data_IF_060880112421
#
_entry.id   IF_060880112421
#
_cell.length_a   1.000
_cell.length_b   1.000
_cell.length_c   1.000
_cell.angle_alpha   90.00
_cell.angle_beta   90.00
_cell.angle_gamma   90.00
#
_symmetry.space_group_name_H-M   'P 1'
#
loop_
_entity.id
_entity.type
_entity.pdbx_description
1 polymer ?
#
# COMPACT_ATOMS: atom_id res chain seq x y z
N UNK A 1 -12.83 3.88 -8.67
CA UNK A 1 -12.79 5.48 -9.17
C UNK A 1 -11.22 5.43 -9.25
N UNK A 2 -11.03 7.07 -10.05
CA UNK A 2 -9.51 7.69 -9.81
C UNK A 2 -9.57 8.55 -9.20
N UNK A 3 -9.01 8.90 -7.76
CA UNK A 3 -9.14 9.87 -6.80
C UNK A 3 -10.30 9.89 -6.40
N UNK A 4 -11.15 9.28 -6.35
CA UNK A 4 -11.99 9.23 -5.98
C UNK A 4 -13.08 9.43 -4.48
N UNK A 5 -12.09 8.84 -3.69
CA UNK A 5 -12.18 8.97 -2.17
C UNK A 5 -12.54 10.90 -2.04
N UNK A 6 -10.94 11.03 -2.25
CA UNK A 6 -10.38 12.48 -2.28
C UNK A 6 -10.73 13.87 -2.76
N UNK A 7 -11.80 13.55 -4.24
CA UNK A 7 -12.70 13.73 -5.05
C UNK A 7 -13.83 13.69 -4.83
N UNK A 8 -13.97 13.09 -5.67
CA UNK A 8 -15.87 12.64 -6.33
C UNK A 8 -16.46 12.35 -4.96
N UNK A 9 -16.15 11.85 -4.35
CA UNK A 9 -16.91 11.36 -2.99
C UNK A 9 -17.33 12.97 -1.99
N UNK A 10 -16.14 13.63 -1.65
CA UNK A 10 -15.76 15.05 -0.96
C UNK A 10 -16.74 15.71 -1.41
N UNK A 11 -16.64 16.30 -2.98
CA UNK A 11 -17.31 16.81 -3.92
C UNK A 11 -19.22 16.02 -3.19
N UNK A 12 -19.40 15.23 -3.47
CA UNK A 12 -20.46 14.76 -2.93
C UNK A 12 -21.39 14.84 -1.52
N UNK A 13 -20.42 14.84 -0.77
CA UNK A 13 -20.34 15.03 0.55
C UNK A 13 -20.55 16.70 1.15
N UNK A 14 -19.52 17.23 0.31
CA UNK A 14 -19.82 18.68 0.38
C UNK A 14 -21.28 19.14 -0.54
N UNK A 15 -21.65 18.62 -1.08
CA UNK A 15 -22.85 19.46 -1.72
C UNK A 15 -24.29 19.16 -1.18
N UNK A 16 -24.16 17.44 -0.20
CA UNK A 16 -25.20 17.43 0.63
C UNK A 16 -25.42 17.63 1.54
N UNK A 17 -24.17 18.33 2.47
CA UNK A 17 -24.02 19.26 3.12
C UNK A 17 -25.04 20.44 3.38
N UNK A 18 -24.69 20.84 2.07
CA UNK A 18 -24.84 22.65 1.85
C UNK A 18 -26.33 22.49 1.16
N UNK A 19 -26.62 21.44 0.82
CA UNK A 19 -28.25 20.90 0.67
C UNK A 19 -29.08 20.19 2.09
N UNK A 20 -28.65 20.09 2.62
CA UNK A 20 -28.90 19.65 4.19
C UNK A 20 -29.21 18.05 4.05
N UNK A 21 -28.88 17.51 2.61
CA UNK A 21 -29.38 15.81 2.66
C UNK A 21 -28.32 15.02 3.36
N UNK A 22 -28.45 13.90 3.79
CA UNK A 22 -27.62 12.84 4.22
C UNK A 22 -26.98 12.50 3.04
N UNK A 23 -25.83 11.85 2.89
CA UNK A 23 -25.24 11.27 1.61
C UNK A 23 -25.28 9.87 1.96
N UNK A 24 -26.32 8.77 1.58
CA UNK A 24 -26.75 7.53 2.07
C UNK A 24 -26.12 6.85 0.73
N UNK A 25 -24.84 6.25 0.53
CA UNK A 25 -24.07 5.48 -0.41
C UNK A 25 -24.01 4.58 0.41
N UNK A 26 -24.11 3.77 1.55
CA UNK A 26 -24.01 2.73 1.98
C UNK A 26 -24.94 1.67 1.52
N UNK A 27 -25.21 0.08 1.79
CA UNK A 27 -25.94 -0.74 1.92
C UNK A 27 -26.95 -0.23 2.87
N UNK A 28 -28.27 -0.49 2.40
CA UNK A 28 -29.23 -0.12 3.57
C UNK A 28 -29.62 1.10 3.87
N UNK A 29 -29.19 2.10 3.20
CA UNK A 29 -29.43 3.45 2.92
C UNK A 29 -28.42 4.14 3.94
N UNK A 30 -27.52 3.42 4.29
CA UNK A 30 -26.40 3.65 5.64
C UNK A 30 -25.42 5.37 4.77
N UNK A 31 -25.48 5.87 6.17
CA UNK A 31 -24.49 6.92 5.43
C UNK A 31 -22.98 6.72 5.46
N UNK A 32 -22.30 7.53 5.16
CA UNK A 32 -20.77 7.52 4.61
C UNK A 32 -19.90 7.78 5.67
N UNK A 33 -19.12 7.42 6.58
CA UNK A 33 -18.62 7.72 7.72
C UNK A 33 -17.25 8.14 7.04
N UNK A 34 -16.06 9.00 7.26
CA UNK A 34 -14.96 9.41 7.39
C UNK A 34 -14.15 9.24 8.13
N UNK A 35 -12.50 9.27 7.61
CA UNK A 35 -11.77 9.31 8.75
C UNK A 35 -10.60 9.88 8.28
N UNK A 36 -10.07 11.22 8.68
CA UNK A 36 -9.04 11.56 8.18
C UNK A 36 -7.51 10.94 8.79
N UNK A 37 -6.49 11.06 7.48
CA UNK A 37 -5.42 10.29 7.80
C UNK A 37 -4.36 10.89 8.51
N UNK A 38 -3.66 10.46 9.31
CA UNK A 38 -2.81 11.10 10.36
C UNK A 38 -1.55 12.01 10.13
N UNK A 39 -1.63 11.43 9.13
CA UNK A 39 0.17 11.86 8.78
C UNK A 39 -0.38 13.18 7.37
N UNK A 40 -1.39 13.37 6.95
CA UNK A 40 -1.55 14.37 5.59
C UNK A 40 -2.80 15.48 6.58
N UNK A 41 -3.02 16.30 6.24
CA UNK A 41 -4.10 17.35 6.46
C UNK A 41 -5.69 16.94 5.25
N UNK A 42 -5.05 16.66 4.45
CA UNK A 42 -6.05 16.71 2.95
C UNK A 42 -6.32 15.21 2.47
N UNK A 43 -5.66 14.29 3.32
CA UNK A 43 -6.16 12.50 3.31
C UNK A 43 -6.95 12.32 4.16
N UNK A 44 -8.41 11.45 3.57
CA UNK A 44 -9.36 10.99 4.26
C UNK A 44 -9.25 9.59 3.45
N UNK A 45 -10.24 8.97 4.34
CA UNK A 45 -10.82 7.18 4.09
C UNK A 45 -12.06 7.53 3.48
N UNK A 46 -12.73 7.06 2.96
CA UNK A 46 -14.01 7.06 3.20
C UNK A 46 -14.40 5.38 3.64
N UNK A 47 -15.57 5.40 4.33
CA UNK A 47 -16.29 4.12 4.75
C UNK A 47 -17.57 4.17 4.50
N UNK A 48 -17.83 2.88 3.65
CA UNK A 48 -19.48 2.80 2.99
C UNK A 48 -19.70 1.62 3.59
N UNK A 49 -20.90 1.43 4.50
CA UNK A 49 -21.16 0.37 5.05
C UNK A 49 -21.82 -0.77 4.09
N UNK A 50 -21.50 -1.83 4.03
CA UNK A 50 -21.55 -3.06 2.96
C UNK A 50 -21.28 -2.71 1.59
N UNK A 51 -20.38 -1.96 1.55
CA UNK A 51 -19.59 -1.32 -0.17
C UNK A 51 -18.29 -1.57 0.29
N UNK A 52 -17.46 -1.39 -0.90
CA UNK A 52 -16.01 -0.81 -0.79
C UNK A 52 -15.46 -0.03 -2.41
N UNK A 53 -14.52 0.83 -1.58
CA UNK A 53 -14.40 2.02 -2.28
C UNK A 53 -12.58 1.63 -2.96
N UNK A 54 -12.76 1.13 -4.11
CA UNK A 54 -11.03 1.37 -4.76
C UNK A 54 -11.03 2.81 -5.20
N UNK A 55 -9.48 3.11 -4.86
CA UNK A 55 -8.87 4.45 -5.82
C UNK A 55 -7.96 3.40 -6.32
N UNK A 56 -7.99 4.02 -7.72
CA UNK A 56 -6.75 3.51 -8.84
C UNK A 56 -5.63 4.25 -8.49
N UNK A 57 -5.71 5.57 -7.74
CA UNK A 57 -4.57 6.04 -7.60
C UNK A 57 -3.66 5.36 -6.33
N UNK A 58 -4.24 5.08 -5.16
CA UNK A 58 -3.80 4.34 -3.84
C UNK A 58 -3.15 2.92 -4.46
N UNK A 59 -4.01 2.25 -5.16
CA UNK A 59 -4.25 0.95 -5.38
C UNK A 59 -2.83 0.62 -6.63
N UNK A 60 -2.41 1.65 -7.29
CA UNK A 60 -1.33 1.59 -7.69
C UNK A 60 -0.05 1.63 -7.23
N UNK A 61 0.01 3.04 -6.24
CA UNK A 61 0.96 3.33 -5.34
C UNK A 61 1.08 2.16 -4.72
N UNK A 62 0.26 1.29 -3.78
CA UNK A 62 0.16 0.10 -3.38
C UNK A 62 0.68 -0.83 -3.70
N UNK A 63 0.56 -1.08 -4.93
CA UNK A 63 1.20 -1.81 -6.35
C UNK A 63 3.07 -1.58 -6.71
N UNK A 64 3.22 -0.77 -6.03
CA UNK A 64 4.77 0.07 -6.05
C UNK A 64 4.50 0.19 -7.67
N UNK A 65 3.42 0.82 -8.20
CA UNK A 65 4.11 1.68 -9.40
C UNK A 65 4.53 2.85 -9.63
N UNK A 66 5.46 3.76 -10.19
CA UNK A 66 5.95 4.61 -10.19
C UNK A 66 5.52 5.16 -11.29
N UNK A 67 5.03 6.48 -11.50
CA UNK A 67 4.85 7.72 -12.57
C UNK A 67 5.42 8.85 -12.33
N UNK A 68 5.97 9.50 -13.22
CA UNK A 68 5.96 10.99 -12.72
C UNK A 68 4.92 11.91 -12.41
N UNK A 69 3.48 11.56 -12.45
CA UNK A 69 2.56 11.62 -12.36
C UNK A 69 1.47 10.78 -12.52
N UNK A 70 0.31 10.97 -11.43
CA UNK A 70 -1.14 9.87 -11.15
C UNK A 70 -2.20 10.70 -11.70
N UNK A 71 -2.32 11.49 -12.88
CA UNK A 71 -3.32 12.13 -13.51
C UNK A 71 -3.86 10.81 -13.88
N UNK A 72 -5.35 10.61 -14.43
CA UNK A 72 -5.74 9.89 -14.90
C UNK A 72 -5.23 9.79 -16.47
N UNK A 73 -5.06 11.43 -17.10
CA UNK A 73 -4.71 11.26 -18.02
C UNK A 73 -3.16 10.51 -18.68
N UNK A 74 -1.89 10.90 -17.72
CA UNK A 74 -0.77 10.80 -17.56
C UNK A 74 -0.37 9.05 -17.81
N UNK A 75 -1.15 8.60 -16.75
CA UNK A 75 -1.50 7.27 -16.33
C UNK A 75 -1.97 6.50 -17.99
N UNK A 76 -3.19 6.73 -18.39
CA UNK A 76 -4.02 5.78 -19.52
C UNK A 76 -3.01 5.98 -20.74
N UNK A 77 -2.41 7.37 -20.93
CA UNK A 77 -1.25 7.70 -21.86
C UNK A 77 0.12 6.49 -22.07
N UNK A 78 0.12 6.53 -20.78
CA UNK A 78 1.71 5.40 -20.29
C UNK A 78 1.04 3.88 -20.62
N UNK A 79 -0.04 3.53 -19.93
CA UNK A 79 -0.50 2.04 -19.92
C UNK A 79 -1.78 1.93 -21.05
N UNK A 80 -2.41 2.68 -21.83
CA UNK A 80 -3.00 2.12 -22.85
C UNK A 80 -2.97 2.75 -24.01
N UNK A 81 -2.16 3.92 -24.27
CA UNK A 81 -1.63 4.43 -25.09
C UNK A 81 -2.82 5.87 -25.75
N UNK A 82 -3.74 5.73 -25.23
CA UNK A 82 -4.91 6.50 -25.35
C UNK A 82 -5.19 7.33 -23.82
N UNK A 83 -5.29 8.80 -23.87
CA UNK A 83 -5.68 9.65 -22.88
C UNK A 83 -7.10 10.18 -23.07
N UNK A 84 -7.38 11.26 -22.44
CA UNK A 84 -8.59 12.36 -22.10
C UNK A 84 -9.30 12.79 -24.01
N UNK A 85 -10.42 12.67 -24.24
CA UNK A 85 -10.69 13.30 -25.25
C UNK A 85 -10.57 14.83 -25.49
N UNK A 86 -10.42 15.84 -24.01
CA UNK A 86 -9.86 16.88 -24.41
C UNK A 86 -8.55 17.18 -23.63
N UNK A 87 -7.75 17.84 -25.08
CA UNK A 87 -6.30 18.03 -25.17
C UNK A 87 -5.43 18.72 -24.57
N UNK A 88 -6.40 20.09 -23.81
CA UNK A 88 -5.43 20.93 -23.27
C UNK A 88 -5.68 21.08 -21.67
N UNK A 89 -4.62 20.59 -20.78
CA UNK A 89 -4.28 20.46 -19.77
C UNK A 89 -4.89 22.11 -19.09
N UNK A 90 -4.73 23.37 -19.73
CA UNK A 90 -4.48 24.30 -19.00
C UNK A 90 -5.96 24.96 -19.22
N UNK A 91 -6.77 24.41 -20.36
CA UNK A 91 -7.90 25.13 -21.03
C UNK A 91 -9.26 24.22 -20.09
N UNK A 92 -8.79 22.77 -19.95
CA UNK A 92 -9.95 22.17 -19.61
C UNK A 92 -11.01 22.35 -18.42
N UNK A 93 -11.00 22.96 -17.67
CA UNK A 93 -11.62 23.70 -16.72
C UNK A 93 -12.97 24.72 -17.46
N UNK A 94 -12.03 25.25 -18.17
CA UNK A 94 -12.97 26.28 -19.12
C UNK A 94 -13.70 25.76 -20.50
N UNK A 95 -13.29 24.58 -21.04
CA UNK A 95 -13.83 23.77 -22.20
C UNK A 95 -14.87 23.16 -21.39
N UNK A 96 -15.08 22.33 -20.35
CA UNK A 96 -16.02 21.86 -19.39
C UNK A 96 -17.33 22.47 -19.03
N UNK A 97 -16.95 23.85 -18.29
CA UNK A 97 -17.59 24.86 -18.27
C UNK A 97 -18.59 25.60 -19.86
N UNK A 98 -18.36 25.37 -20.41
CA UNK A 98 -18.81 26.01 -22.34
C UNK A 98 -19.32 24.27 -22.35
N UNK A 99 -18.98 23.41 -22.15
CA UNK A 99 -19.82 21.76 -22.51
C UNK A 99 -20.72 22.13 -21.61
N UNK A 100 -20.83 22.19 -20.29
CA UNK A 100 -21.60 22.09 -19.36
C UNK A 100 -23.20 23.09 -19.92
N UNK A 101 -22.57 24.04 -20.21
CA UNK A 101 -23.61 25.14 -21.28
C UNK A 101 -24.23 25.11 -22.24
N UNK A 102 -23.37 24.65 -23.19
CA UNK A 102 -23.82 24.52 -24.38
C UNK A 102 -24.23 22.95 -24.75
N UNK A 103 -23.55 21.95 -24.42
CA UNK A 103 -23.42 21.04 -25.13
C UNK A 103 -23.43 19.58 -23.84
N UNK A 104 -24.67 19.20 -23.32
CA UNK A 104 -24.15 18.57 -22.22
C UNK A 104 -24.25 16.67 -22.79
N UNK A 105 -24.36 16.81 -23.79
CA UNK A 105 -24.49 15.42 -24.52
C UNK A 105 -23.18 15.56 -24.69
N UNK A 106 -22.46 16.08 -25.40
CA UNK A 106 -20.69 16.24 -25.50
C UNK A 106 -20.10 16.01 -24.44
N UNK A 107 -20.32 16.41 -23.05
CA UNK A 107 -19.91 16.78 -21.63
C UNK A 107 -20.43 15.32 -21.08
N UNK A 108 -21.17 14.44 -21.31
CA UNK A 108 -21.65 13.12 -21.03
C UNK A 108 -21.06 12.09 -21.29
N UNK A 109 -20.76 12.33 -22.89
CA UNK A 109 -19.96 11.48 -23.61
C UNK A 109 -18.48 11.97 -22.84
N UNK A 110 -17.38 12.99 -22.86
CA UNK A 110 -16.18 12.97 -22.27
C UNK A 110 -16.33 12.29 -20.73
N UNK A 111 -17.48 12.49 -20.11
CA UNK A 111 -17.36 11.60 -18.54
C UNK A 111 -17.21 10.04 -19.05
N UNK A 112 -17.73 9.53 -19.59
CA UNK A 112 -18.32 8.38 -19.91
C UNK A 112 -16.91 7.61 -19.96
N UNK A 113 -16.15 8.90 -21.35
CA UNK A 113 -14.64 8.27 -21.27
C UNK A 113 -13.89 7.95 -20.18
N UNK A 114 -13.56 9.47 -19.35
CA UNK A 114 -13.17 8.98 -18.00
C UNK A 114 -13.02 7.86 -17.56
N UNK A 115 -14.39 7.17 -17.73
CA UNK A 115 -15.14 5.76 -16.67
C UNK A 115 -14.66 4.87 -17.38
N UNK A 116 -14.32 4.95 -19.01
CA UNK A 116 -13.87 3.68 -19.73
C UNK A 116 -12.41 3.36 -19.46
N UNK A 117 -11.47 4.58 -19.37
CA UNK A 117 -10.49 4.96 -19.18
C UNK A 117 -9.80 4.24 -17.52
N UNK A 118 -10.45 4.40 -16.60
CA UNK A 118 -10.51 4.08 -15.37
C UNK A 118 -10.74 2.39 -15.42
N UNK A 119 -11.86 1.90 -16.13
CA UNK A 119 -12.14 0.63 -16.36
C UNK A 119 -11.24 -0.25 -16.94
N UNK A 120 -10.52 0.32 -18.24
CA UNK A 120 -9.16 -0.52 -18.88
C UNK A 120 -7.95 -0.45 -18.30
N UNK A 121 -7.66 0.89 -17.35
CA UNK A 121 -6.51 0.53 -16.47
C UNK A 121 -6.90 -0.41 -15.13
N UNK A 122 -8.10 -0.57 -15.19
CA UNK A 122 -8.02 -1.52 -13.80
C UNK A 122 -8.49 -2.79 -14.25
N UNK A 123 -8.99 -3.20 -15.55
CA UNK A 123 -8.68 -4.26 -16.34
C UNK A 123 -7.13 -4.68 -16.84
N UNK A 124 -6.51 -3.85 -17.12
CA UNK A 124 -5.11 -4.16 -18.14
C UNK A 124 -4.03 -4.24 -16.55
N UNK A 125 -4.26 -3.89 -15.57
CA UNK A 125 -3.11 -4.11 -14.44
C UNK A 125 -4.00 -5.14 -13.20
N UNK A 126 -5.18 -5.73 -14.05
CA UNK A 126 -5.89 -6.46 -13.12
C UNK A 126 -6.08 -6.29 -11.54
N UNK A 127 -6.44 -4.79 -11.23
CA UNK A 127 -6.36 -3.86 -9.75
C UNK A 127 -7.18 -4.90 -9.22
N UNK A 128 -8.31 -4.86 -9.39
CA UNK A 128 -8.98 -5.78 -8.73
C UNK A 128 -8.51 -6.57 -8.15
N UNK A 129 -8.18 -7.88 -8.75
CA UNK A 129 -7.52 -8.79 -8.57
C UNK A 129 -6.60 -8.87 -7.31
N UNK A 130 -5.58 -8.14 -7.49
CA UNK A 130 -4.39 -7.28 -6.60
C UNK A 130 -4.75 -6.99 -5.25
N UNK A 131 -6.10 -6.04 -5.71
CA UNK A 131 -6.81 -5.74 -4.17
C UNK A 131 -7.07 -7.19 -3.57
N UNK A 132 -7.19 -7.81 -4.04
CA UNK A 132 -8.13 -9.39 -3.38
C UNK A 132 -6.98 -10.36 -2.93
N UNK A 133 -6.14 -10.16 -3.62
CA UNK A 133 -4.83 -11.21 -3.37
C UNK A 133 -4.20 -10.33 -1.96
N UNK A 134 -3.91 -9.39 -2.00
CA UNK A 134 -3.47 -8.56 -1.21
C UNK A 134 -3.77 -8.46 0.23
N UNK A 135 -5.13 -8.74 0.54
CA UNK A 135 -6.45 -8.65 1.24
C UNK A 135 -6.77 -10.02 2.09
N UNK A 136 -6.43 -11.00 1.56
CA UNK A 136 -6.16 -12.31 1.28
C UNK A 136 -4.90 -12.74 2.17
N UNK A 137 -3.59 -12.16 1.69
CA UNK A 137 -1.98 -12.39 2.22
C UNK A 137 -2.17 -11.38 3.64
N UNK A 138 -2.87 -10.18 3.58
CA UNK A 138 -2.94 -8.92 4.96
C UNK A 138 -3.34 -9.32 5.79
N UNK A 139 -4.75 -9.80 5.83
CA UNK A 139 -5.99 -9.70 6.24
C UNK A 139 -6.47 -8.18 6.28
N UNK A 140 -5.80 -7.37 5.51
CA UNK A 140 -6.42 -6.34 5.44
C UNK A 140 -7.29 -5.81 4.47
N UNK A 141 -8.50 -4.92 4.80
CA UNK A 141 -9.91 -4.85 4.21
C UNK A 141 -9.37 -4.27 2.53
N UNK A 142 -10.46 -4.61 1.60
CA UNK A 142 -9.52 -4.15 0.13
C UNK A 142 -9.56 -2.79 0.47
N UNK A 143 -10.21 -1.99 0.25
CA UNK A 143 -10.22 -0.43 0.71
C UNK A 143 -8.97 0.27 1.40
N UNK A 144 -8.41 -0.54 2.03
CA UNK A 144 -7.70 -0.19 3.11
C UNK A 144 -6.09 -0.41 2.69
N UNK A 145 -5.40 0.81 2.86
CA UNK A 145 -3.99 1.35 2.16
C UNK A 145 -3.18 0.96 3.29
N UNK A 146 -1.88 0.51 3.24
CA UNK A 146 -0.85 0.58 4.58
C UNK A 146 -0.85 -0.40 5.37
N UNK A 147 -0.76 0.06 6.56
CA UNK A 147 -0.86 -1.12 7.62
C UNK A 147 -0.08 -1.98 8.19
N UNK A 148 1.14 -1.60 7.50
CA UNK A 148 2.44 -2.95 7.97
C UNK A 148 1.83 -3.76 9.14
N UNK A 149 2.15 -2.99 9.79
CA UNK A 149 2.02 -3.97 11.69
C UNK A 149 0.88 -4.60 11.68
N UNK A 150 -0.06 -4.34 11.16
CA UNK A 150 -1.61 -4.91 11.30
C UNK A 150 -1.49 -6.21 10.25
N UNK A 151 -0.90 -6.16 9.05
CA UNK A 151 -0.67 -6.97 8.01
C UNK A 151 0.56 -8.40 8.91
N UNK A 152 1.38 -7.68 10.21
CA UNK A 152 2.49 -8.31 10.60
C UNK A 152 1.90 -9.08 11.34
N UNK A 153 0.89 -8.36 12.08
CA UNK A 153 0.40 -9.30 13.65
C UNK A 153 -0.45 -10.27 12.49
N UNK A 154 -1.19 -9.97 11.78
CA UNK A 154 -2.39 -10.95 11.13
C UNK A 154 -1.93 -12.41 10.97
N UNK A 155 -0.48 -11.87 10.07
CA UNK A 155 0.43 -13.60 9.80
C UNK A 155 1.03 -14.14 10.54
N UNK A 156 1.78 -13.17 12.20
CA UNK A 156 2.54 -13.61 12.66
C UNK A 156 1.77 -14.14 14.33
N UNK A 157 0.89 -13.80 14.73
CA UNK A 157 0.23 -13.80 15.97
C UNK A 157 -0.24 -15.36 15.71
N UNK A 158 -1.57 -15.30 14.88
CA UNK A 158 -1.99 -17.12 14.78
C UNK A 158 -0.59 -18.03 14.87
N UNK A 159 0.19 -17.62 14.05
CA UNK A 159 1.22 -18.54 14.08
C UNK A 159 2.04 -19.27 15.23
N UNK A 160 2.16 -17.67 15.99
CA UNK A 160 2.89 -17.90 17.45
C UNK A 160 2.09 -18.43 18.03
N UNK A 161 0.35 -18.16 18.65
CA UNK A 161 -0.59 -19.20 19.34
C UNK A 161 -0.25 -20.44 18.86
N UNK A 162 -0.62 -21.51 17.66
CA UNK A 162 0.02 -22.46 17.72
C UNK A 162 1.01 -22.90 17.68
N UNK A 163 1.99 -22.13 17.82
CA UNK A 163 3.16 -22.93 18.62
C UNK A 163 3.44 -22.85 20.19
N UNK A 164 2.17 -22.29 21.00
CA UNK A 164 1.98 -22.39 22.76
C UNK A 164 2.35 -20.87 23.02
N UNK A 165 3.05 -19.93 22.07
CA UNK A 165 3.52 -18.57 22.27
C UNK A 165 1.91 -17.60 22.57
N UNK A 166 2.21 -16.61 23.59
CA UNK A 166 1.60 -15.35 23.66
C UNK A 166 2.21 -13.93 23.56
N UNK A 167 1.95 -12.89 22.60
CA UNK A 167 2.64 -12.07 22.91
C UNK A 167 2.31 -11.37 23.80
N UNK A 168 3.79 -10.46 24.61
CA UNK A 168 3.26 -9.55 25.34
C UNK A 168 2.60 -8.34 24.98
N UNK A 169 1.75 -7.61 26.13
CA UNK A 169 1.21 -6.43 26.10
C UNK A 169 2.58 -5.35 25.36
N UNK A 170 1.91 -4.74 24.73
CA UNK A 170 3.03 -3.41 24.23
C UNK A 170 2.55 -2.46 25.32
N UNK A 171 3.75 -2.46 25.69
CA UNK A 171 3.73 -1.05 27.30
C UNK A 171 4.64 0.04 26.33
N UNK A 172 4.54 0.97 26.63
CA UNK A 172 5.05 2.21 25.79
C UNK A 172 5.73 2.73 26.37
N UNK A 173 6.07 2.16 27.81
CA UNK A 173 7.09 2.99 28.78
C UNK A 173 8.60 1.67 28.54
N UNK A 174 8.95 0.93 27.58
CA UNK A 174 9.86 -0.20 27.75
C UNK A 174 10.59 0.22 26.06
N UNK A 175 9.95 0.85 25.75
CA UNK A 175 10.94 1.05 23.85
C UNK A 175 11.78 2.23 24.41
N UNK A 176 13.63 1.28 25.20
CA UNK A 176 13.80 2.58 25.23
C UNK A 176 15.55 2.83 24.95
N UNK A 177 15.63 1.54 24.13
CA UNK A 177 16.45 1.42 23.21
C UNK A 177 16.40 1.47 21.43
N UNK A 178 16.55 2.92 21.28
CA UNK A 178 16.82 3.64 19.72
C UNK A 178 17.99 2.92 19.03
N UNK A 179 17.56 1.99 18.07
CA UNK A 179 18.99 2.09 17.36
C UNK A 179 20.12 3.06 16.71
N UNK A 180 20.94 3.05 16.55
CA UNK A 180 21.18 4.01 16.09
C UNK A 180 21.32 4.10 14.75
N UNK A 181 20.59 3.15 14.07
CA UNK A 181 20.59 3.12 12.72
C UNK A 181 21.42 2.44 11.92
N UNK A 182 21.92 2.38 10.79
CA UNK A 182 22.27 1.97 9.61
C UNK A 182 24.31 2.49 9.78
N UNK A 183 24.94 1.67 9.67
CA UNK A 183 26.40 2.58 9.10
C UNK A 183 26.69 2.99 8.22
N UNK A 184 26.62 4.12 7.95
CA UNK A 184 27.19 4.77 6.84
C UNK A 184 28.75 5.05 6.82
N UNK A 185 29.06 4.40 5.41
CA UNK A 185 30.00 4.69 5.35
C UNK A 185 30.86 5.27 4.32
N UNK A 186 31.89 6.65 5.23
CA UNK A 186 32.13 7.33 4.55
C UNK A 186 32.68 7.58 2.70
N UNK A 187 32.12 8.35 1.48
CA UNK A 187 32.66 7.97 0.32
C UNK A 187 33.84 8.66 0.02
N UNK A 188 34.65 8.13 -0.90
CA UNK A 188 35.91 8.31 -1.67
C UNK A 188 35.25 9.40 -2.88
N UNK A 189 35.10 10.71 -3.06
CA UNK A 189 34.48 11.23 -4.38
C UNK A 189 35.89 11.13 -5.50
N UNK A 190 35.33 10.86 -6.43
CA UNK A 190 36.49 10.97 -8.06
C UNK A 190 35.99 10.56 -8.96
N UNK A 191 36.52 10.29 -9.99
CA UNK A 191 36.70 9.43 -11.20
C UNK A 191 37.56 7.97 -11.22
N UNK A 192 36.75 6.74 -10.77
CA UNK A 192 37.59 5.41 -10.59
C UNK A 192 37.42 4.74 -11.90
N UNK A 193 38.62 4.06 -12.28
CA UNK A 193 38.12 2.96 -13.12
C UNK A 193 38.37 1.20 -12.89
N UNK A 194 37.43 0.66 -13.30
CA UNK A 194 37.36 -0.98 -13.17
C UNK A 194 37.06 -1.07 -11.80
N UNK A 195 35.63 -0.49 -12.05
CA UNK A 195 34.90 -0.81 -10.35
C UNK A 195 33.70 -1.27 -10.68
N UNK A 196 33.83 -2.42 -9.32
CA UNK A 196 32.52 -3.58 -9.39
C UNK A 196 31.71 -3.63 -8.56
N UNK A 197 30.20 -3.01 -8.85
CA UNK A 197 29.35 -3.16 -8.20
C UNK A 197 28.57 -4.10 -8.04
N UNK A 198 28.52 -4.44 -6.40
CA UNK A 198 28.33 -5.29 -5.84
C UNK A 198 26.76 -5.41 -4.65
N UNK A 199 26.01 -6.15 -5.10
CA UNK A 199 24.71 -5.97 -3.99
C UNK A 199 24.55 -7.40 -3.63
N UNK A 200 23.42 -7.43 -2.85
CA UNK A 200 22.92 -8.04 -2.00
C UNK A 200 21.28 -8.37 -2.39
N UNK A 201 21.29 -9.84 -3.11
CA UNK A 201 19.86 -9.90 -3.24
C UNK A 201 18.88 -10.08 -1.61
N UNK A 202 18.14 -8.52 -2.12
CA UNK A 202 17.19 -9.03 -1.24
C UNK A 202 17.68 -8.69 0.12
N UNK A 203 18.46 -7.44 0.43
CA UNK A 203 19.04 -7.88 2.11
C UNK A 203 18.68 -8.45 3.11
N UNK A 204 17.62 -7.42 3.35
CA UNK A 204 16.64 -7.77 4.53
C UNK A 204 16.24 -9.35 5.09
N UNK A 205 15.62 -9.43 3.89
CA UNK A 205 14.99 -10.82 3.68
C UNK A 205 16.03 -12.10 3.63
N UNK A 206 17.14 -11.80 3.38
CA UNK A 206 18.50 -12.50 3.59
C UNK A 206 18.93 -12.67 4.86
N UNK A 207 19.08 -11.13 5.81
CA UNK A 207 19.72 -11.57 7.06
C UNK A 207 18.42 -11.93 7.85
N UNK A 208 17.32 -11.68 7.73
CA UNK A 208 16.52 -12.65 8.37
C UNK A 208 16.20 -14.27 8.56
N UNK A 209 16.47 -14.57 7.35
CA UNK A 209 16.28 -16.08 6.94
C UNK A 209 17.66 -16.54 7.80
N UNK A 210 18.69 -15.81 7.39
CA UNK A 210 20.01 -16.12 8.15
C UNK A 210 20.38 -16.20 8.84
N UNK A 211 20.60 -15.22 9.98
CA UNK A 211 19.92 -15.17 11.38
C UNK A 211 19.18 -15.97 11.95
N UNK A 212 18.15 -15.98 11.28
CA UNK A 212 16.76 -16.03 12.04
C UNK A 212 15.92 -14.75 12.90
N UNK A 213 16.29 -13.41 12.46
CA UNK A 213 15.79 -13.04 13.48
C UNK A 213 14.64 -12.63 13.12
N UNK A 214 13.92 -12.94 14.44
CA UNK A 214 12.55 -13.14 15.02
C UNK A 214 12.09 -12.78 16.25
N UNK A 215 10.99 -11.94 16.73
CA UNK A 215 10.63 -11.58 17.81
C UNK A 215 10.91 -13.19 18.75
N UNK A 216 10.29 -14.33 18.04
CA UNK A 216 10.02 -15.51 19.06
C UNK A 216 11.47 -16.07 19.19
N UNK A 217 12.34 -16.08 18.00
CA UNK A 217 13.57 -16.77 18.05
C UNK A 217 14.62 -15.55 19.28
N UNK A 218 14.31 -14.46 19.22
CA UNK A 218 14.72 -13.57 20.15
C UNK A 218 14.83 -14.06 21.59
N UNK A 219 13.06 -13.72 21.98
CA UNK A 219 12.76 -14.20 23.03
C UNK A 219 12.84 -15.86 23.53
N UNK A 220 13.18 -16.53 22.86
CA UNK A 220 13.65 -18.01 23.46
C UNK A 220 14.91 -18.08 23.46
N UNK A 221 15.97 -17.56 22.63
CA UNK A 221 16.98 -18.08 22.44
C UNK A 221 17.87 -18.21 23.83
N UNK A 222 17.54 -17.66 24.69
CA UNK A 222 18.31 -17.54 26.08
C UNK A 222 18.57 -18.58 26.64
N UNK A 223 17.33 -19.21 26.38
CA UNK A 223 17.30 -21.11 26.86
C UNK A 223 17.92 -21.94 26.02
N UNK A 224 18.99 -21.49 25.15
CA UNK A 224 19.18 -22.69 23.97
C UNK A 224 21.06 -22.53 24.45
N UNK A 225 21.49 -23.89 24.17
CA UNK A 225 22.90 -23.91 24.39
C UNK A 225 23.66 -23.62 23.03
N UNK A 226 23.16 -22.93 22.12
CA UNK A 226 23.79 -23.03 21.04
C UNK A 226 22.70 -22.19 19.83
N UNK A 227 22.83 -20.87 20.56
CA UNK A 227 21.77 -20.08 19.48
C UNK A 227 22.70 -19.49 18.73
N UNK A 228 22.06 -18.95 17.38
CA UNK A 228 22.59 -17.64 16.46
C UNK A 228 22.54 -16.73 16.99
N UNK A 229 24.38 -16.24 17.15
CA UNK A 229 24.67 -15.30 17.19
C UNK A 229 24.95 -14.02 16.30
N UNK A 230 23.51 -12.73 16.58
CA UNK A 230 23.25 -11.42 15.74
C UNK A 230 24.44 -10.91 15.97
N UNK A 231 24.11 -9.13 15.56
CA UNK A 231 24.86 -8.13 15.62
C UNK A 231 24.59 -7.24 17.10
N UNK A 232 25.42 -7.28 17.20
CA UNK A 232 25.74 -6.24 18.96
C UNK A 232 25.13 -7.47 20.41
N UNK A 233 25.57 -8.55 20.08
CA UNK A 233 25.30 -9.59 21.22
C UNK A 233 23.60 -10.15 21.13
N UNK A 234 22.81 -9.77 20.07
CA UNK A 234 21.94 -10.44 19.94
C UNK A 234 21.84 -11.80 19.56
N UNK A 235 21.08 -12.64 20.30
CA UNK A 235 20.96 -14.38 20.06
C UNK A 235 19.64 -14.48 19.39
N UNK A 236 19.49 -15.34 18.97
CA UNK A 236 18.30 -15.65 18.03
C UNK A 236 18.28 -17.61 18.30
N UNK A 237 17.16 -18.21 18.28
CA UNK A 237 16.83 -19.43 18.57
C UNK A 237 17.14 -20.22 16.93
N UNK A 238 17.97 -21.71 17.08
CA UNK A 238 18.00 -22.35 15.60
C UNK A 238 16.73 -22.77 15.57
N UNK A 239 15.67 -22.90 16.61
CA UNK A 239 14.73 -23.74 16.28
C UNK A 239 13.48 -23.61 16.12
N UNK A 240 13.40 -22.36 16.98
CA UNK A 240 11.81 -21.67 17.60
C UNK A 240 12.09 -20.20 16.63
N UNK A 241 11.41 -20.14 15.32
CA UNK A 241 11.13 -19.01 14.66
C UNK A 241 9.78 -19.07 13.64
N UNK A 242 9.64 -17.87 13.19
CA UNK A 242 8.36 -17.98 12.15
C UNK A 242 8.83 -16.78 11.71
N UNK A 243 9.35 -15.75 11.57
CA UNK A 243 9.65 -14.68 10.45
C UNK A 243 10.20 -15.40 9.32
N UNK A 244 11.40 -15.74 9.27
CA UNK A 244 11.98 -16.83 8.32
C UNK A 244 11.68 -17.86 7.50
N UNK A 245 10.74 -18.62 8.20
CA UNK A 245 9.42 -19.63 7.58
C UNK A 245 8.45 -18.33 6.09
N UNK A 246 7.66 -17.53 6.85
CA UNK A 246 7.33 -16.73 5.92
C UNK A 246 7.87 -15.68 5.04
N UNK A 247 9.42 -15.58 5.45
CA UNK A 247 9.76 -14.56 4.32
C UNK A 247 10.34 -15.59 3.03
N UNK A 248 10.43 -17.00 3.73
CA UNK A 248 11.25 -18.29 2.75
C UNK A 248 9.89 -18.74 1.87
N UNK A 249 8.84 -18.36 2.25
CA UNK A 249 7.30 -18.87 1.21
C UNK A 249 7.11 -17.04 0.69
N UNK A 250 6.97 -15.99 0.97
CA UNK A 250 6.76 -14.98 0.00
C UNK A 250 8.08 -15.36 -0.77
N UNK A 251 8.87 -15.62 -0.46
CA UNK A 251 10.80 -15.42 -1.78
C UNK A 251 10.62 -16.52 -3.17
N UNK A 252 9.98 -17.74 -2.01
CA UNK A 252 9.92 -18.41 -3.06
C UNK A 252 8.36 -18.41 -4.68
N UNK A 253 7.31 -17.87 -3.57
CA UNK A 253 6.35 -17.56 -4.20
C UNK A 253 7.05 -16.16 -5.31
N UNK A 254 8.08 -15.10 -4.61
CA UNK A 254 8.25 -13.98 -5.96
C UNK A 254 8.99 -14.72 -6.79
N UNK A 255 10.30 -15.59 -6.57
CA UNK A 255 10.85 -16.12 -7.68
C UNK A 255 9.82 -16.96 -8.54
N UNK A 256 9.46 -17.74 -8.59
CA UNK A 256 8.21 -18.50 -9.85
C UNK A 256 7.43 -17.37 -10.19
N UNK A 257 6.94 -16.36 -9.86
CA UNK A 257 6.29 -15.19 -10.02
C UNK A 257 7.68 -14.08 -11.44
N UNK A 258 8.72 -14.21 -11.14
CA UNK A 258 9.46 -13.81 -11.80
C UNK A 258 10.29 -14.66 -13.32
N UNK A 259 10.18 -15.99 -13.00
CA UNK A 259 10.89 -16.63 -13.90
C UNK A 259 9.32 -16.79 -15.27
#
# INVERSE_FOLDING_TARGET
>A
GWNIVNFDLRCLQDFCDRLKMPLLLGRNNEAISWRKARDSNDRYYALLPGRVVLDGIELMRSATYQFENFSLEYVSRELLGRGKLVGDVDQRGVEITELFSGDKPALAHYNLEDCRLVWDIFQKEALISFAMERSLLTGLELDRYGGSVAAFDFLYLPRLHRKGYVAPFVDQSTVTNVSPGGYVMGSIPGIHQNVIVLDFKSLYPSIIRTFHVDPLALAVAAHEENPIEGYDGGKFSREEFILPELISTLWSARDKAKA
#
